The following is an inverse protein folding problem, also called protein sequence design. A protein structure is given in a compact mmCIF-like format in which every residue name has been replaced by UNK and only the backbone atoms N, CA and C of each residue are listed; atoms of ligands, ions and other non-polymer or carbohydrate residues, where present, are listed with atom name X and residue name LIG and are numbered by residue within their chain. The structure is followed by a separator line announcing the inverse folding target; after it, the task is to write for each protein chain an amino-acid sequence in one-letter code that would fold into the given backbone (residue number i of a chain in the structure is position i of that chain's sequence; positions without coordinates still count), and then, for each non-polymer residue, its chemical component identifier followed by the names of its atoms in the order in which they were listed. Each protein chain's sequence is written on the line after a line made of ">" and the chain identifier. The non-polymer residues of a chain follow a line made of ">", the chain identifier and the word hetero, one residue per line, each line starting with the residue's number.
data_IF_481733434162
#
_entry.id   IF_481733434162
#
_cell.length_a   1.000
_cell.length_b   1.000
_cell.length_c   1.000
_cell.angle_alpha   90.00
_cell.angle_beta   90.00
_cell.angle_gamma   90.00
#
_symmetry.space_group_name_H-M   'P 1'
#
loop_
_entity.id
_entity.type
_entity.pdbx_description
1 polymer ?
2 branched ?
3 non-polymer ?
4 water ?
#
# COMPACT_ATOMS: atom_id res chain seq x y z
N UNK A 7 25.39 -13.71 29.26
CA UNK A 7 25.17 -12.29 29.62
C UNK A 7 26.47 -11.46 29.82
N UNK A 8 26.59 -10.34 29.09
CA UNK A 8 27.80 -9.48 29.12
C UNK A 8 27.60 -7.94 29.14
N UNK A 9 26.52 -7.43 28.52
CA UNK A 9 26.28 -5.97 28.43
C UNK A 9 26.02 -5.46 27.00
N UNK A 10 27.08 -5.03 26.31
CA UNK A 10 27.03 -4.68 24.86
C UNK A 10 27.27 -5.96 23.97
N UNK A 11 26.15 -6.46 23.40
CA UNK A 11 26.10 -7.60 22.44
C UNK A 11 24.90 -7.29 21.52
N UNK A 12 24.95 -6.07 20.99
CA UNK A 12 23.92 -5.51 20.15
C UNK A 12 24.40 -5.70 18.73
N UNK A 13 23.55 -5.39 17.74
CA UNK A 13 23.99 -5.60 16.37
C UNK A 13 25.09 -4.63 16.02
N UNK A 14 25.91 -4.99 15.02
CA UNK A 14 26.96 -4.11 14.51
C UNK A 14 26.41 -2.73 14.15
N UNK A 15 27.12 -1.69 14.58
CA UNK A 15 26.67 -0.34 14.36
C UNK A 15 27.51 0.28 13.26
N UNK A 16 26.84 0.78 12.23
CA UNK A 16 27.50 1.51 11.16
C UNK A 16 27.70 2.98 11.56
N UNK A 17 28.95 3.42 11.56
CA UNK A 17 29.26 4.79 11.94
C UNK A 17 29.03 5.75 10.80
N UNK A 18 28.61 6.96 11.15
CA UNK A 18 28.51 8.05 10.18
C UNK A 18 29.37 9.19 10.63
N UNK A 19 29.99 9.90 9.66
CA UNK A 19 30.74 11.10 10.01
C UNK A 19 29.87 12.35 10.15
N UNK A 20 28.55 12.24 9.99
CA UNK A 20 27.69 13.42 10.12
C UNK A 20 26.91 13.34 11.42
N UNK A 21 27.31 14.15 12.41
CA UNK A 21 26.88 14.08 13.80
C UNK A 21 25.40 13.83 14.08
N UNK A 22 24.48 14.51 13.43
CA UNK A 22 23.10 14.26 13.85
C UNK A 22 22.36 13.51 12.77
N UNK A 23 22.43 14.04 11.55
CA UNK A 23 21.75 13.45 10.42
C UNK A 23 22.16 12.00 10.25
N UNK A 24 23.45 11.74 10.42
CA UNK A 24 24.01 10.42 10.26
C UNK A 24 23.82 9.99 8.83
N UNK A 25 23.23 8.81 8.64
CA UNK A 25 23.03 8.27 7.31
C UNK A 25 21.79 8.77 6.58
N UNK A 26 21.08 9.71 7.20
CA UNK A 26 19.84 10.24 6.62
C UNK A 26 20.02 10.65 5.18
N UNK A 27 21.20 11.12 4.80
CA UNK A 27 21.44 11.57 3.43
C UNK A 27 21.59 10.38 2.49
N UNK A 28 22.49 9.46 2.84
CA UNK A 28 22.77 8.29 1.99
C UNK A 28 21.48 7.49 1.78
N UNK A 29 20.78 7.25 2.88
CA UNK A 29 19.51 6.56 2.85
C UNK A 29 18.50 7.35 2.05
N UNK A 30 18.40 8.65 2.31
CA UNK A 30 17.50 9.53 1.57
C UNK A 30 17.74 9.51 0.07
N UNK A 31 19.01 9.41 -0.31
CA UNK A 31 19.38 9.42 -1.72
C UNK A 31 18.97 8.14 -2.43
N UNK A 32 19.30 6.99 -1.86
CA UNK A 32 18.81 5.71 -2.40
C UNK A 32 18.88 4.59 -1.35
N UNK A 33 17.75 4.35 -0.67
CA UNK A 33 17.66 3.54 0.54
C UNK A 33 17.91 2.07 0.29
N UNK A 34 17.51 1.58 -0.87
CA UNK A 34 17.56 0.16 -1.17
C UNK A 34 19.00 -0.21 -1.44
N UNK A 35 19.65 0.63 -2.20
CA UNK A 35 21.05 0.44 -2.43
C UNK A 35 21.82 0.50 -1.10
N UNK A 36 21.53 1.51 -0.28
CA UNK A 36 22.16 1.65 1.01
C UNK A 36 22.03 0.37 1.82
N UNK A 37 20.81 -0.14 1.90
CA UNK A 37 20.49 -1.27 2.74
C UNK A 37 21.09 -2.55 2.23
N UNK A 38 21.22 -2.66 0.91
CA UNK A 38 21.85 -3.82 0.31
C UNK A 38 23.34 -3.86 0.62
N UNK A 39 24.02 -2.74 0.40
CA UNK A 39 25.45 -2.63 0.70
C UNK A 39 25.73 -2.92 2.15
N UNK A 40 24.80 -2.55 3.01
CA UNK A 40 24.94 -2.76 4.44
C UNK A 40 24.83 -4.24 4.77
N UNK A 41 23.94 -4.93 4.08
CA UNK A 41 23.71 -6.36 4.27
C UNK A 41 24.98 -7.12 3.92
N UNK A 42 25.61 -6.66 2.86
CA UNK A 42 26.82 -7.26 2.36
C UNK A 42 27.97 -7.13 3.36
N UNK A 43 28.06 -6.00 4.06
CA UNK A 43 29.16 -5.78 5.00
C UNK A 43 28.86 -6.25 6.42
N UNK A 44 27.60 -6.25 6.83
CA UNK A 44 27.27 -6.44 8.24
C UNK A 44 26.30 -7.59 8.55
N UNK A 45 25.82 -8.25 7.49
CA UNK A 45 24.90 -9.36 7.64
C UNK A 45 23.45 -8.92 7.78
N UNK A 46 22.60 -9.82 8.29
CA UNK A 46 21.14 -9.66 8.29
C UNK A 46 20.60 -8.68 9.32
N UNK A 47 21.41 -8.36 10.33
CA UNK A 47 20.96 -7.47 11.40
C UNK A 47 22.06 -6.48 11.74
N UNK A 48 21.72 -5.18 11.71
CA UNK A 48 22.68 -4.08 11.94
C UNK A 48 21.99 -2.77 12.34
N UNK A 49 22.72 -1.92 13.07
CA UNK A 49 22.19 -0.62 13.49
C UNK A 49 22.90 0.56 12.80
N UNK A 50 22.20 1.68 12.73
CA UNK A 50 22.79 2.95 12.30
C UNK A 50 21.92 4.14 12.68
N UNK A 51 22.52 5.33 12.68
CA UNK A 51 21.81 6.54 13.05
C UNK A 51 21.30 7.33 11.86
N UNK A 52 20.07 7.80 12.00
CA UNK A 52 19.47 8.72 11.04
C UNK A 52 18.70 9.74 11.85
N UNK A 53 19.06 11.01 11.68
CA UNK A 53 18.32 12.11 12.29
C UNK A 53 18.15 11.87 13.79
N UNK A 54 19.25 11.58 14.46
CA UNK A 54 19.20 11.41 15.92
C UNK A 54 18.73 10.07 16.45
N UNK A 55 17.92 9.33 15.68
CA UNK A 55 17.43 8.01 16.11
C UNK A 55 18.35 6.85 15.70
N UNK A 56 18.30 5.75 16.46
CA UNK A 56 18.98 4.50 16.09
C UNK A 56 18.02 3.47 15.48
N UNK A 57 18.34 3.07 14.26
CA UNK A 57 17.53 2.12 13.52
C UNK A 57 18.25 0.79 13.55
N UNK A 58 17.51 -0.28 13.80
CA UNK A 58 18.05 -1.62 13.60
C UNK A 58 17.21 -2.35 12.55
N UNK A 59 17.89 -2.77 11.50
CA UNK A 59 17.25 -3.41 10.38
C UNK A 59 17.28 -4.91 10.50
N UNK A 60 16.20 -5.54 10.03
CA UNK A 60 16.09 -6.99 9.98
C UNK A 60 16.01 -7.38 8.50
N UNK A 61 17.11 -7.94 8.00
CA UNK A 61 17.12 -8.30 6.60
C UNK A 61 17.07 -9.81 6.41
N UNK A 62 16.35 -10.24 5.38
CA UNK A 62 16.13 -11.68 5.16
C UNK A 62 15.04 -12.22 6.06
N UNK A 63 14.48 -13.36 5.66
CA UNK A 63 13.27 -13.87 6.30
C UNK A 63 13.49 -14.26 7.76
N UNK A 64 14.59 -14.97 8.01
CA UNK A 64 14.91 -15.43 9.37
C UNK A 64 14.83 -14.33 10.42
N UNK A 65 15.44 -13.18 10.13
CA UNK A 65 15.51 -12.08 11.09
C UNK A 65 14.24 -11.25 11.08
N UNK A 66 13.70 -11.04 9.88
CA UNK A 66 12.44 -10.33 9.65
C UNK A 66 11.31 -10.90 10.53
N UNK A 67 11.46 -12.18 10.89
CA UNK A 67 10.60 -12.86 11.84
C UNK A 67 10.31 -12.03 13.10
N UNK A 68 11.34 -11.49 13.73
CA UNK A 68 11.17 -10.80 15.00
C UNK A 68 10.05 -9.77 14.96
N UNK A 69 9.96 -9.02 13.86
CA UNK A 69 8.96 -7.97 13.72
C UNK A 69 7.61 -8.57 13.41
N UNK A 70 7.59 -9.49 12.45
CA UNK A 70 6.33 -10.04 11.99
C UNK A 70 5.56 -10.82 13.05
N UNK A 71 6.27 -11.36 14.03
CA UNK A 71 5.67 -12.11 15.13
C UNK A 71 5.47 -11.28 16.39
N UNK A 72 6.02 -10.08 16.42
CA UNK A 72 6.00 -9.22 17.60
C UNK A 72 4.61 -8.80 18.10
N UNK A 73 4.58 -8.36 19.35
CA UNK A 73 3.40 -7.78 19.96
C UNK A 73 3.61 -6.30 20.11
N UNK A 74 2.56 -5.53 19.90
CA UNK A 74 2.68 -4.09 19.84
C UNK A 74 3.18 -3.43 21.12
N UNK A 75 3.28 -4.22 22.18
CA UNK A 75 3.78 -3.70 23.46
C UNK A 75 5.28 -3.94 23.61
N UNK A 76 5.85 -4.80 22.78
CA UNK A 76 7.31 -4.98 22.73
C UNK A 76 7.92 -4.16 21.61
N UNK A 77 7.32 -4.29 20.43
CA UNK A 77 7.68 -3.50 19.24
C UNK A 77 6.49 -2.62 18.85
N UNK A 78 6.60 -1.34 19.20
CA UNK A 78 5.49 -0.42 19.13
C UNK A 78 5.30 0.31 17.80
N UNK A 79 4.04 0.39 17.35
CA UNK A 79 3.70 1.02 16.08
C UNK A 79 3.43 2.51 16.22
N UNK A 80 2.70 2.93 17.26
CA UNK A 80 2.34 4.35 17.46
C UNK A 80 3.55 5.20 17.79
N UNK A 81 4.55 4.59 18.42
CA UNK A 81 5.76 5.29 18.82
C UNK A 81 6.53 5.85 17.64
N UNK A 82 6.26 5.31 16.46
CA UNK A 82 7.02 5.61 15.27
C UNK A 82 6.59 6.95 14.63
N UNK A 83 5.43 7.46 15.06
CA UNK A 83 4.80 8.60 14.39
C UNK A 83 4.72 9.92 15.15
N UNK A 84 4.70 10.98 14.34
CA UNK A 84 4.57 12.34 14.79
C UNK A 84 3.14 12.72 14.48
N UNK A 85 2.67 13.82 15.08
CA UNK A 85 1.43 14.46 14.66
C UNK A 85 1.38 14.65 13.16
N UNK A 86 2.55 14.80 12.53
CA UNK A 86 2.61 14.97 11.09
C UNK A 86 2.64 13.64 10.37
N UNK A 87 3.41 12.69 10.89
CA UNK A 87 3.65 11.46 10.18
C UNK A 87 2.59 10.42 10.44
N UNK A 88 1.75 10.63 11.46
CA UNK A 88 0.63 9.71 11.75
C UNK A 88 -0.23 9.44 10.51
N UNK A 89 -0.51 8.16 10.20
CA UNK A 89 -1.43 7.87 9.11
C UNK A 89 -2.81 8.45 9.39
N UNK A 90 -3.40 9.10 8.40
CA UNK A 90 -4.67 9.79 8.58
C UNK A 90 -5.87 8.84 8.61
N UNK A 91 -6.61 8.90 9.72
CA UNK A 91 -7.89 8.21 9.88
C UNK A 91 -8.88 9.23 10.43
N UNK A 92 -8.89 9.40 11.75
CA UNK A 92 -9.78 10.37 12.38
C UNK A 92 -9.71 10.29 13.88
N UNK A 93 -10.37 11.22 14.54
CA UNK A 93 -10.40 11.23 15.99
C UNK A 93 -11.10 9.99 16.51
N UNK A 94 -10.49 9.38 17.52
CA UNK A 94 -11.04 8.20 18.16
C UNK A 94 -10.89 6.94 17.34
N UNK A 95 -10.16 7.02 16.23
CA UNK A 95 -9.91 5.85 15.40
C UNK A 95 -8.42 5.71 15.05
N UNK A 96 -7.94 4.48 15.05
CA UNK A 96 -6.59 4.10 14.60
C UNK A 96 -5.44 4.41 15.56
N UNK A 97 -4.62 5.41 15.22
CA UNK A 97 -3.45 5.74 16.03
C UNK A 97 -3.83 6.72 17.11
N UNK A 98 -5.04 7.24 17.01
CA UNK A 98 -5.58 8.14 18.00
C UNK A 98 -6.09 7.37 19.23
N UNK A 99 -6.14 6.04 19.13
CA UNK A 99 -6.56 5.17 20.24
C UNK A 99 -5.52 4.09 20.56
N UNK A 100 -5.67 3.43 21.71
CA UNK A 100 -4.86 2.25 22.04
C UNK A 100 -4.95 1.13 20.99
N UNK A 101 -3.87 0.33 20.90
CA UNK A 101 -3.74 -0.69 19.87
C UNK A 101 -4.91 -1.69 19.89
N UNK A 102 -5.14 -2.39 21.02
CA UNK A 102 -6.23 -3.34 21.10
C UNK A 102 -7.50 -2.83 20.41
N UNK A 103 -7.81 -1.54 20.62
CA UNK A 103 -9.01 -0.93 20.05
C UNK A 103 -8.88 -0.82 18.53
N UNK A 104 -7.74 -0.30 18.11
CA UNK A 104 -7.43 -0.14 16.70
C UNK A 104 -7.56 -1.50 16.01
N UNK A 105 -7.00 -2.54 16.63
CA UNK A 105 -7.11 -3.89 16.12
C UNK A 105 -8.56 -4.30 15.87
N UNK A 106 -9.44 -3.96 16.82
CA UNK A 106 -10.86 -4.24 16.72
C UNK A 106 -11.54 -3.53 15.57
N UNK A 107 -11.11 -2.30 15.33
CA UNK A 107 -11.65 -1.50 14.23
C UNK A 107 -11.21 -2.07 12.88
N UNK A 108 -9.99 -2.62 12.84
CA UNK A 108 -9.48 -3.26 11.63
C UNK A 108 -10.29 -4.52 11.31
N UNK A 109 -10.56 -5.31 12.36
CA UNK A 109 -11.47 -6.45 12.32
C UNK A 109 -12.81 -6.08 11.69
N UNK A 110 -13.48 -5.09 12.27
CA UNK A 110 -14.73 -4.59 11.73
C UNK A 110 -14.62 -4.30 10.25
N UNK A 111 -13.58 -3.56 9.88
CA UNK A 111 -13.33 -3.23 8.49
C UNK A 111 -13.02 -4.45 7.61
N UNK A 112 -12.39 -5.47 8.19
CA UNK A 112 -11.97 -6.64 7.42
C UNK A 112 -13.18 -7.47 6.99
N UNK A 113 -14.05 -7.74 7.97
CA UNK A 113 -15.34 -8.35 7.76
C UNK A 113 -16.19 -7.55 6.77
N UNK A 114 -15.88 -6.27 6.60
CA UNK A 114 -16.51 -5.46 5.58
C UNK A 114 -16.04 -5.82 4.18
N UNK A 115 -14.77 -6.21 4.07
CA UNK A 115 -14.19 -6.48 2.77
C UNK A 115 -14.22 -7.96 2.52
N UNK A 116 -15.38 -8.46 2.11
CA UNK A 116 -15.59 -9.90 1.94
C UNK A 116 -16.04 -10.27 0.54
N UNK A 117 -16.04 -11.58 0.29
CA UNK A 117 -16.33 -12.12 -1.04
C UNK A 117 -17.67 -11.61 -1.59
N UNK A 118 -18.66 -11.49 -0.70
CA UNK A 118 -19.98 -10.96 -1.06
C UNK A 118 -19.88 -9.59 -1.72
N UNK A 119 -19.31 -8.64 -0.98
CA UNK A 119 -19.11 -7.28 -1.46
C UNK A 119 -18.23 -7.21 -2.69
N UNK A 120 -17.15 -7.99 -2.72
CA UNK A 120 -16.21 -7.93 -3.85
C UNK A 120 -16.95 -8.13 -5.18
N UNK A 121 -17.91 -9.07 -5.18
CA UNK A 121 -18.69 -9.41 -6.37
C UNK A 121 -19.41 -8.20 -6.94
N UNK A 122 -19.98 -7.38 -6.05
CA UNK A 122 -20.62 -6.12 -6.44
C UNK A 122 -19.59 -5.14 -7.02
N UNK A 123 -18.42 -5.06 -6.36
CA UNK A 123 -17.38 -4.12 -6.73
C UNK A 123 -16.92 -4.26 -8.18
N UNK A 124 -16.55 -5.49 -8.54
CA UNK A 124 -15.95 -5.77 -9.85
C UNK A 124 -16.60 -5.00 -10.99
N UNK A 125 -17.94 -5.00 -11.03
CA UNK A 125 -18.66 -4.36 -12.12
C UNK A 125 -18.65 -2.84 -12.02
N UNK A 126 -18.77 -2.32 -10.78
CA UNK A 126 -18.63 -0.87 -10.53
C UNK A 126 -17.28 -0.38 -11.04
N UNK A 127 -16.22 -1.04 -10.56
CA UNK A 127 -14.84 -0.73 -10.92
C UNK A 127 -14.68 -0.68 -12.42
N UNK A 128 -15.17 -1.72 -13.10
CA UNK A 128 -15.08 -1.85 -14.55
C UNK A 128 -15.81 -0.73 -15.27
N UNK A 129 -17.00 -0.39 -14.78
CA UNK A 129 -17.78 0.71 -15.34
C UNK A 129 -17.01 2.03 -15.23
N UNK A 130 -16.50 2.30 -14.02
CA UNK A 130 -15.70 3.50 -13.74
C UNK A 130 -14.46 3.58 -14.64
N UNK A 131 -13.73 2.48 -14.72
CA UNK A 131 -12.54 2.39 -15.55
C UNK A 131 -12.88 2.68 -17.01
N UNK A 132 -13.98 2.09 -17.46
CA UNK A 132 -14.47 2.23 -18.83
C UNK A 132 -14.81 3.69 -19.11
N UNK A 133 -15.59 4.29 -18.22
CA UNK A 133 -16.01 5.69 -18.35
C UNK A 133 -14.84 6.65 -18.31
N UNK A 134 -13.93 6.46 -17.35
CA UNK A 134 -12.76 7.32 -17.21
C UNK A 134 -11.92 7.38 -18.49
N UNK A 135 -11.46 6.21 -18.95
CA UNK A 135 -10.54 6.14 -20.09
C UNK A 135 -11.15 6.46 -21.44
N UNK A 136 -12.46 6.65 -21.46
CA UNK A 136 -13.16 7.08 -22.65
C UNK A 136 -12.55 8.40 -23.15
N UNK A 137 -12.26 9.28 -22.21
CA UNK A 137 -11.66 10.59 -22.49
C UNK A 137 -10.24 10.52 -23.08
N UNK A 138 -9.67 9.32 -23.15
CA UNK A 138 -8.32 9.13 -23.68
C UNK A 138 -8.29 9.02 -25.20
N UNK A 139 -9.45 8.93 -25.83
CA UNK A 139 -9.56 8.81 -27.28
C UNK A 139 -9.00 7.50 -27.83
N UNK A 140 -8.59 7.53 -29.09
CA UNK A 140 -8.15 6.32 -29.77
C UNK A 140 -6.68 5.97 -29.52
N UNK A 141 -5.84 7.00 -29.50
CA UNK A 141 -4.44 6.86 -29.10
C UNK A 141 -3.82 8.20 -28.63
N UNK A 142 -2.62 8.11 -28.08
CA UNK A 142 -1.88 9.28 -27.66
C UNK A 142 -0.76 8.85 -26.74
N UNK A 143 -0.27 9.80 -25.94
CA UNK A 143 0.73 9.55 -24.92
C UNK A 143 0.34 10.33 -23.67
N UNK A 144 0.03 9.62 -22.59
CA UNK A 144 -0.46 10.27 -21.38
C UNK A 144 0.14 9.65 -20.13
N UNK A 145 0.04 10.41 -19.04
CA UNK A 145 0.53 9.98 -17.75
C UNK A 145 -0.38 8.93 -17.11
N UNK A 146 0.02 7.67 -17.16
CA UNK A 146 -0.78 6.61 -16.54
C UNK A 146 -0.86 6.71 -15.02
N UNK A 147 0.23 7.13 -14.38
CA UNK A 147 0.25 7.25 -12.92
C UNK A 147 -0.80 8.24 -12.44
N UNK A 148 -0.88 9.37 -13.14
CA UNK A 148 -1.80 10.42 -12.78
C UNK A 148 -3.24 9.99 -13.05
N UNK A 149 -3.43 9.31 -14.18
CA UNK A 149 -4.70 8.71 -14.54
C UNK A 149 -5.15 7.69 -13.48
N UNK A 150 -4.29 6.72 -13.23
CA UNK A 150 -4.60 5.63 -12.31
C UNK A 150 -4.98 6.12 -10.92
N UNK A 151 -4.34 7.20 -10.46
CA UNK A 151 -4.63 7.67 -9.10
C UNK A 151 -5.87 8.53 -9.06
N UNK A 152 -6.11 9.25 -10.16
CA UNK A 152 -7.34 10.00 -10.33
C UNK A 152 -8.55 9.06 -10.38
N UNK A 153 -8.36 7.92 -11.05
CA UNK A 153 -9.36 6.89 -11.18
C UNK A 153 -9.60 6.12 -9.89
N UNK A 154 -8.52 5.63 -9.28
CA UNK A 154 -8.62 4.82 -8.07
C UNK A 154 -9.33 5.56 -6.93
N UNK A 155 -9.28 6.87 -6.96
CA UNK A 155 -9.99 7.65 -5.96
C UNK A 155 -11.49 7.57 -6.21
N UNK A 156 -11.86 7.43 -7.49
CA UNK A 156 -13.26 7.22 -7.87
C UNK A 156 -13.68 5.81 -7.55
N UNK A 157 -12.95 4.83 -8.11
CA UNK A 157 -13.31 3.43 -7.91
C UNK A 157 -13.39 3.10 -6.41
N UNK A 158 -12.34 3.40 -5.66
CA UNK A 158 -12.29 3.00 -4.26
C UNK A 158 -13.29 3.79 -3.42
N UNK A 159 -13.57 5.02 -3.83
CA UNK A 159 -14.61 5.81 -3.16
C UNK A 159 -15.91 5.04 -3.27
N UNK A 160 -16.27 4.68 -4.50
CA UNK A 160 -17.50 3.93 -4.80
C UNK A 160 -17.64 2.64 -4.00
N UNK A 161 -16.65 1.76 -4.15
CA UNK A 161 -16.67 0.46 -3.48
C UNK A 161 -16.70 0.56 -1.96
N UNK A 162 -15.86 1.42 -1.40
CA UNK A 162 -15.66 1.45 0.04
C UNK A 162 -16.62 2.38 0.77
N UNK A 163 -17.06 3.44 0.09
CA UNK A 163 -17.96 4.44 0.71
C UNK A 163 -19.44 4.36 0.31
N UNK A 164 -19.71 3.79 -0.87
CA UNK A 164 -21.08 3.67 -1.37
C UNK A 164 -21.44 4.80 -2.31
N UNK A 165 -22.44 4.56 -3.16
CA UNK A 165 -22.79 5.50 -4.22
C UNK A 165 -23.27 6.87 -3.73
N UNK A 166 -23.80 6.95 -2.50
CA UNK A 166 -24.22 8.26 -1.94
C UNK A 166 -23.04 9.21 -1.90
N UNK A 167 -21.93 8.72 -1.33
CA UNK A 167 -20.71 9.50 -1.21
C UNK A 167 -20.03 9.68 -2.58
N UNK A 168 -19.97 8.62 -3.37
CA UNK A 168 -19.32 8.68 -4.69
C UNK A 168 -19.96 9.70 -5.63
N UNK A 169 -21.26 9.93 -5.46
CA UNK A 169 -22.01 10.91 -6.22
C UNK A 169 -21.61 12.33 -5.84
N UNK A 170 -21.34 12.54 -4.55
CA UNK A 170 -20.90 13.84 -4.04
C UNK A 170 -19.45 14.21 -4.43
N UNK A 171 -18.73 13.24 -4.98
CA UNK A 171 -17.31 13.36 -5.27
C UNK A 171 -17.03 14.03 -6.61
N UNK A 172 -17.12 15.35 -6.65
CA UNK A 172 -16.66 16.08 -7.83
C UNK A 172 -15.20 16.44 -7.61
N UNK A 173 -14.58 17.05 -8.61
CA UNK A 173 -13.15 17.30 -8.53
C UNK A 173 -12.76 18.34 -7.47
N UNK A 174 -13.75 19.03 -6.93
CA UNK A 174 -13.51 19.91 -5.79
C UNK A 174 -13.27 19.08 -4.55
N UNK A 175 -14.03 17.98 -4.41
CA UNK A 175 -13.85 17.07 -3.28
C UNK A 175 -12.60 16.22 -3.46
N UNK A 176 -12.32 15.84 -4.70
CA UNK A 176 -11.14 15.05 -5.02
C UNK A 176 -9.90 15.81 -4.59
N UNK A 177 -9.92 17.11 -4.89
CA UNK A 177 -8.88 18.04 -4.51
C UNK A 177 -8.67 18.06 -2.99
N UNK A 178 -9.76 17.89 -2.24
CA UNK A 178 -9.67 17.85 -0.78
C UNK A 178 -9.01 16.59 -0.24
N UNK A 179 -9.12 15.49 -0.96
CA UNK A 179 -8.44 14.28 -0.56
C UNK A 179 -6.95 14.42 -0.75
N UNK A 180 -6.57 15.14 -1.80
CA UNK A 180 -5.17 15.45 -2.09
C UNK A 180 -4.55 16.22 -0.94
N UNK A 181 -5.32 17.14 -0.38
CA UNK A 181 -4.93 17.92 0.79
C UNK A 181 -4.72 17.06 2.00
N UNK A 182 -5.36 15.89 2.03
CA UNK A 182 -5.44 15.14 3.26
C UNK A 182 -4.15 14.45 3.59
N UNK A 183 -3.71 13.54 2.74
CA UNK A 183 -2.39 12.96 2.93
C UNK A 183 -1.45 13.38 1.83
N UNK A 184 -0.49 14.23 2.19
CA UNK A 184 0.64 14.51 1.29
C UNK A 184 1.61 13.32 1.25
N UNK A 185 1.20 12.19 1.86
CA UNK A 185 1.99 10.91 1.93
C UNK A 185 2.95 10.77 3.09
N UNK A 186 2.79 11.63 4.09
CA UNK A 186 3.79 11.86 5.13
C UNK A 186 4.22 10.67 5.95
N UNK A 187 3.36 9.68 6.12
CA UNK A 187 3.68 8.57 7.00
C UNK A 187 4.81 7.74 6.42
N UNK A 188 5.02 7.88 5.11
CA UNK A 188 6.15 7.25 4.46
C UNK A 188 7.48 7.89 4.84
N UNK A 189 7.43 9.12 5.36
CA UNK A 189 8.61 9.92 5.75
C UNK A 189 8.97 9.85 7.24
N UNK A 190 8.21 9.09 8.01
CA UNK A 190 8.45 8.94 9.44
C UNK A 190 9.93 8.73 9.75
N UNK A 191 10.61 7.91 8.96
CA UNK A 191 12.02 7.67 9.18
C UNK A 191 12.85 8.96 9.22
N UNK A 192 12.45 9.95 8.43
CA UNK A 192 13.25 11.17 8.30
C UNK A 192 12.92 12.21 9.37
N UNK A 193 11.65 12.31 9.73
CA UNK A 193 11.24 13.29 10.71
C UNK A 193 10.98 12.62 12.04
N UNK A 194 11.84 12.89 13.02
CA UNK A 194 11.68 12.26 14.35
C UNK A 194 10.52 12.91 15.12
N UNK A 195 9.98 12.19 16.10
CA UNK A 195 8.79 12.62 16.83
C UNK A 195 8.96 13.91 17.64
N UNK A 196 10.17 14.18 18.12
CA UNK A 196 10.39 15.30 19.02
C UNK A 196 10.29 16.71 18.43
N UNK A 197 10.30 16.83 17.10
CA UNK A 197 10.30 18.17 16.47
C UNK A 197 9.04 18.93 16.82
N UNK A 198 9.19 20.22 17.18
CA UNK A 198 8.11 21.21 17.26
C UNK A 198 7.48 21.35 15.90
N UNK A 199 6.16 21.45 15.82
CA UNK A 199 5.47 21.51 14.54
C UNK A 199 4.20 22.32 14.71
N UNK A 200 3.85 23.14 13.68
CA UNK A 200 2.62 23.91 13.70
C UNK A 200 1.45 23.02 13.32
N UNK A 201 0.23 23.50 13.56
CA UNK A 201 -0.97 22.82 13.08
C UNK A 201 -0.95 22.79 11.54
N UNK A 202 -1.40 21.67 10.97
CA UNK A 202 -1.42 21.50 9.52
C UNK A 202 -2.80 21.86 9.09
N UNK A 203 -2.96 23.16 8.88
CA UNK A 203 -4.23 23.80 8.70
C UNK A 203 -4.91 23.24 7.48
N UNK A 204 -4.17 23.13 6.38
CA UNK A 204 -4.71 22.62 5.13
C UNK A 204 -5.32 21.24 5.31
N UNK A 205 -4.61 20.40 6.06
CA UNK A 205 -5.05 19.04 6.32
C UNK A 205 -6.26 19.03 7.22
N UNK A 206 -6.13 19.67 8.39
CA UNK A 206 -7.19 19.67 9.39
C UNK A 206 -8.49 20.20 8.80
N UNK A 207 -8.38 21.14 7.87
CA UNK A 207 -9.53 21.71 7.17
C UNK A 207 -10.20 20.71 6.27
N UNK A 208 -9.43 20.10 5.37
CA UNK A 208 -9.99 19.13 4.43
C UNK A 208 -10.60 17.93 5.14
N UNK A 209 -10.04 17.58 6.30
CA UNK A 209 -10.55 16.46 7.05
C UNK A 209 -11.92 16.82 7.56
N UNK A 210 -11.99 17.92 8.29
CA UNK A 210 -13.25 18.50 8.75
C UNK A 210 -14.32 18.51 7.64
N UNK A 211 -13.92 18.99 6.47
CA UNK A 211 -14.79 19.15 5.32
C UNK A 211 -15.27 17.83 4.73
N UNK A 212 -14.35 16.88 4.61
CA UNK A 212 -14.66 15.59 4.04
C UNK A 212 -15.50 14.83 5.05
N UNK A 213 -15.11 14.92 6.32
CA UNK A 213 -15.81 14.23 7.39
C UNK A 213 -17.28 14.66 7.40
N UNK A 214 -17.52 15.89 7.00
CA UNK A 214 -18.87 16.45 6.97
C UNK A 214 -19.75 15.83 5.89
N UNK A 215 -19.14 15.44 4.78
CA UNK A 215 -19.86 14.74 3.73
C UNK A 215 -20.34 13.39 4.26
N UNK A 216 -19.51 12.75 5.08
CA UNK A 216 -19.86 11.48 5.71
C UNK A 216 -21.02 11.57 6.68
N UNK A 217 -21.06 12.63 7.49
CA UNK A 217 -22.18 12.84 8.41
C UNK A 217 -23.49 12.90 7.65
N UNK A 218 -23.52 13.72 6.61
CA UNK A 218 -24.67 13.81 5.71
C UNK A 218 -25.11 12.48 5.13
N UNK A 219 -24.17 11.56 4.92
CA UNK A 219 -24.52 10.27 4.33
C UNK A 219 -24.84 9.21 5.37
N UNK A 220 -24.17 9.24 6.53
CA UNK A 220 -24.50 8.34 7.63
C UNK A 220 -25.92 8.66 8.12
N UNK A 221 -26.30 9.93 7.96
CA UNK A 221 -27.66 10.41 8.21
C UNK A 221 -28.65 9.64 7.32
N UNK A 222 -28.58 9.91 6.02
CA UNK A 222 -29.42 9.30 5.01
C UNK A 222 -29.62 7.78 5.15
N UNK A 223 -28.55 7.05 5.48
CA UNK A 223 -28.63 5.60 5.62
C UNK A 223 -29.36 5.18 6.89
N UNK A 224 -29.08 5.85 8.00
CA UNK A 224 -29.70 5.54 9.28
C UNK A 224 -31.20 5.86 9.32
N UNK A 225 -31.65 6.69 8.37
CA UNK A 225 -33.07 6.96 8.17
C UNK A 225 -33.72 5.82 7.38
N UNK A 226 -34.01 6.04 6.10
CA UNK A 226 -34.65 5.00 5.28
C UNK A 226 -33.73 3.76 5.25
N UNK A 227 -34.25 2.64 5.74
CA UNK A 227 -33.45 1.42 5.90
C UNK A 227 -33.88 0.32 4.96
N UNK A 228 -33.38 0.39 3.73
CA UNK A 228 -33.71 -0.57 2.69
C UNK A 228 -32.59 -1.59 2.45
N UNK A 229 -32.63 -2.24 1.28
CA UNK A 229 -31.83 -3.44 0.98
C UNK A 229 -30.32 -3.21 0.73
N UNK A 230 -29.83 -1.98 0.98
CA UNK A 230 -28.42 -1.62 0.72
C UNK A 230 -27.43 -2.46 1.53
N UNK A 231 -26.65 -3.28 0.83
CA UNK A 231 -25.59 -4.05 1.46
C UNK A 231 -24.19 -3.66 0.94
N UNK A 232 -23.60 -2.65 1.59
CA UNK A 232 -22.25 -2.19 1.30
C UNK A 232 -21.39 -2.14 2.57
N UNK A 233 -20.11 -1.84 2.39
CA UNK A 233 -19.15 -1.78 3.51
C UNK A 233 -19.69 -0.83 4.59
N UNK A 234 -20.20 0.32 4.16
CA UNK A 234 -20.76 1.31 5.08
C UNK A 234 -21.75 0.66 6.05
N UNK A 235 -22.62 -0.16 5.48
CA UNK A 235 -23.60 -0.92 6.24
C UNK A 235 -22.89 -1.77 7.29
N UNK A 236 -22.08 -2.73 6.82
CA UNK A 236 -21.33 -3.64 7.70
C UNK A 236 -20.86 -2.91 8.96
N UNK A 237 -20.38 -1.68 8.76
CA UNK A 237 -19.85 -0.86 9.86
C UNK A 237 -20.91 -0.42 10.84
N UNK A 238 -21.95 0.23 10.32
CA UNK A 238 -23.07 0.70 11.14
C UNK A 238 -23.62 -0.43 12.01
N UNK A 239 -23.79 -1.61 11.41
CA UNK A 239 -24.23 -2.79 12.14
C UNK A 239 -23.22 -3.22 13.21
N UNK A 240 -21.94 -3.26 12.87
CA UNK A 240 -20.89 -3.75 13.76
C UNK A 240 -20.85 -3.04 15.12
N UNK A 241 -20.36 -3.76 16.12
CA UNK A 241 -20.07 -3.21 17.45
C UNK A 241 -18.85 -3.91 18.03
N UNK A 242 -18.25 -3.32 19.06
CA UNK A 242 -17.06 -3.87 19.70
C UNK A 242 -17.36 -5.14 20.46
N UNK A 243 -16.34 -5.66 21.14
CA UNK A 243 -16.52 -6.69 22.15
C UNK A 243 -17.23 -6.06 23.35
N UNK A 244 -17.26 -4.73 23.37
CA UNK A 244 -18.14 -3.90 24.19
C UNK A 244 -19.61 -4.27 24.08
N UNK A 245 -20.08 -4.36 22.84
CA UNK A 245 -21.49 -4.29 22.54
C UNK A 245 -21.82 -2.90 22.05
N UNK A 246 -20.98 -1.92 22.43
CA UNK A 246 -21.10 -0.53 21.98
C UNK A 246 -21.02 -0.41 20.45
N UNK A 247 -21.95 0.35 19.83
CA UNK A 247 -21.88 0.58 18.38
C UNK A 247 -20.86 1.65 18.03
N UNK A 248 -20.58 1.80 16.75
CA UNK A 248 -19.63 2.82 16.29
C UNK A 248 -20.32 4.16 16.27
N UNK A 249 -19.66 5.16 16.85
CA UNK A 249 -20.18 6.52 16.79
C UNK A 249 -20.12 6.97 15.33
N UNK A 250 -20.75 8.09 15.03
CA UNK A 250 -20.70 8.60 13.66
C UNK A 250 -19.28 8.92 13.21
N UNK A 251 -18.50 9.52 14.11
CA UNK A 251 -17.10 9.84 13.85
C UNK A 251 -16.28 8.61 13.49
N UNK A 252 -16.23 7.67 14.43
CA UNK A 252 -15.53 6.42 14.22
C UNK A 252 -15.81 5.87 12.82
N UNK A 253 -17.08 5.87 12.41
CA UNK A 253 -17.45 5.35 11.11
C UNK A 253 -16.75 6.13 9.98
N UNK A 254 -16.90 7.45 9.97
CA UNK A 254 -16.27 8.29 8.95
C UNK A 254 -14.74 8.17 9.02
N UNK A 255 -14.22 8.24 10.24
CA UNK A 255 -12.78 8.16 10.51
C UNK A 255 -12.11 6.93 9.94
N UNK A 256 -12.66 5.75 10.24
CA UNK A 256 -12.09 4.54 9.69
C UNK A 256 -12.37 4.34 8.20
N UNK A 257 -13.42 4.95 7.68
CA UNK A 257 -13.67 4.83 6.25
C UNK A 257 -12.74 5.70 5.42
N UNK A 258 -12.51 6.92 5.90
CA UNK A 258 -11.53 7.82 5.31
C UNK A 258 -10.13 7.18 5.37
N UNK A 259 -9.76 6.75 6.57
CA UNK A 259 -8.50 6.06 6.76
C UNK A 259 -8.32 4.96 5.74
N UNK A 260 -9.34 4.11 5.62
CA UNK A 260 -9.32 2.99 4.70
C UNK A 260 -9.04 3.42 3.26
N UNK A 261 -9.77 4.42 2.77
CA UNK A 261 -9.57 4.84 1.38
C UNK A 261 -8.14 5.32 1.13
N UNK A 262 -7.66 6.21 2.01
CA UNK A 262 -6.30 6.74 1.93
C UNK A 262 -5.24 5.64 1.97
N UNK A 263 -5.31 4.78 2.98
CA UNK A 263 -4.35 3.69 3.15
C UNK A 263 -4.15 2.87 1.89
N UNK A 264 -5.16 2.87 1.02
CA UNK A 264 -5.12 2.06 -0.18
C UNK A 264 -4.92 2.87 -1.44
N UNK A 265 -5.06 4.18 -1.30
CA UNK A 265 -5.05 5.10 -2.44
C UNK A 265 -3.72 5.13 -3.16
N UNK A 266 -2.69 5.63 -2.48
CA UNK A 266 -1.38 5.75 -3.09
C UNK A 266 -0.74 4.40 -3.36
N UNK A 267 -0.76 3.52 -2.35
CA UNK A 267 -0.27 2.15 -2.49
C UNK A 267 -0.67 1.54 -3.83
N UNK A 268 -1.96 1.63 -4.16
CA UNK A 268 -2.53 1.03 -5.38
C UNK A 268 -2.07 1.69 -6.69
N UNK A 269 -2.14 3.02 -6.76
CA UNK A 269 -1.71 3.75 -7.98
C UNK A 269 -0.24 3.57 -8.30
N UNK A 270 0.64 3.71 -7.32
CA UNK A 270 2.02 3.27 -7.44
C UNK A 270 2.04 1.96 -8.22
N UNK A 271 1.54 0.92 -7.56
CA UNK A 271 1.60 -0.44 -8.06
C UNK A 271 1.01 -0.59 -9.48
N UNK A 272 -0.15 0.00 -9.68
CA UNK A 272 -0.81 -0.06 -10.95
C UNK A 272 0.06 0.50 -12.06
N UNK A 273 0.53 1.72 -11.86
CA UNK A 273 1.41 2.37 -12.84
C UNK A 273 2.66 1.53 -13.13
N UNK A 274 3.28 1.01 -12.08
CA UNK A 274 4.48 0.23 -12.27
C UNK A 274 4.20 -0.97 -13.15
N UNK A 275 3.15 -1.72 -12.82
CA UNK A 275 2.73 -2.87 -13.62
C UNK A 275 2.54 -2.48 -15.08
N UNK A 276 1.76 -1.42 -15.30
CA UNK A 276 1.60 -0.84 -16.63
C UNK A 276 2.88 -0.68 -17.43
N UNK A 277 3.96 -0.29 -16.76
CA UNK A 277 5.22 -0.10 -17.48
C UNK A 277 5.98 -1.38 -17.67
N UNK A 278 5.93 -2.24 -16.68
CA UNK A 278 6.50 -3.55 -16.83
C UNK A 278 5.88 -4.25 -18.04
N UNK A 279 4.55 -4.17 -18.16
CA UNK A 279 3.82 -4.79 -19.26
C UNK A 279 4.11 -4.11 -20.57
N UNK A 280 4.20 -2.79 -20.55
CA UNK A 280 4.56 -2.01 -21.74
C UNK A 280 5.98 -2.26 -22.25
N UNK A 281 6.85 -2.74 -21.36
CA UNK A 281 8.24 -3.05 -21.71
C UNK A 281 8.41 -4.46 -22.25
N UNK A 282 7.74 -5.43 -21.61
CA UNK A 282 7.69 -6.79 -22.13
C UNK A 282 6.39 -6.96 -22.91
N UNK A 283 6.44 -6.65 -24.21
CA UNK A 283 5.27 -6.69 -25.08
C UNK A 283 4.67 -8.08 -25.21
N UNK A 284 5.54 -9.09 -25.30
CA UNK A 284 5.10 -10.47 -25.30
C UNK A 284 4.14 -10.71 -24.14
N UNK A 285 4.68 -10.58 -22.93
CA UNK A 285 3.93 -10.76 -21.70
C UNK A 285 2.57 -10.04 -21.70
N UNK A 286 2.52 -8.84 -22.29
CA UNK A 286 1.31 -8.02 -22.29
C UNK A 286 0.23 -8.69 -23.12
N UNK A 287 0.54 -8.90 -24.40
CA UNK A 287 -0.25 -9.73 -25.31
C UNK A 287 -0.69 -11.02 -24.63
N UNK A 288 0.26 -11.79 -24.11
CA UNK A 288 -0.04 -13.03 -23.40
C UNK A 288 -1.20 -12.91 -22.41
N UNK A 289 -1.15 -11.96 -21.47
CA UNK A 289 -2.28 -11.87 -20.53
C UNK A 289 -3.50 -11.12 -21.10
N UNK A 290 -3.35 -10.62 -22.32
CA UNK A 290 -4.49 -10.18 -23.09
C UNK A 290 -5.18 -11.38 -23.75
N UNK A 291 -4.38 -12.32 -24.23
CA UNK A 291 -4.92 -13.55 -24.81
C UNK A 291 -5.57 -14.39 -23.72
N UNK A 292 -4.97 -14.37 -22.53
CA UNK A 292 -5.54 -15.00 -21.35
C UNK A 292 -6.87 -14.33 -20.95
N UNK A 293 -7.09 -13.10 -21.42
CA UNK A 293 -8.37 -12.44 -21.21
C UNK A 293 -9.49 -13.12 -21.98
N UNK A 294 -9.14 -13.73 -23.11
CA UNK A 294 -10.11 -14.41 -23.97
C UNK A 294 -10.20 -15.87 -23.57
N UNK A 295 -9.05 -16.54 -23.59
CA UNK A 295 -8.87 -17.89 -23.02
C UNK A 295 -9.70 -18.14 -21.76
N UNK A 296 -9.84 -17.14 -20.91
CA UNK A 296 -10.52 -17.34 -19.64
C UNK A 296 -11.91 -16.72 -19.66
N UNK A 297 -11.99 -15.50 -20.16
CA UNK A 297 -13.23 -14.73 -20.08
C UNK A 297 -14.18 -14.99 -21.26
N UNK A 298 -13.62 -15.39 -22.40
CA UNK A 298 -14.42 -15.63 -23.59
C UNK A 298 -14.24 -14.56 -24.65
N UNK A 299 -13.89 -15.04 -25.84
CA UNK A 299 -13.64 -14.21 -27.04
C UNK A 299 -14.45 -12.94 -27.26
N UNK A 300 -15.71 -12.94 -26.83
CA UNK A 300 -16.59 -11.78 -27.01
C UNK A 300 -16.32 -10.67 -25.97
N UNK A 301 -15.66 -11.07 -24.89
CA UNK A 301 -15.31 -10.21 -23.74
C UNK A 301 -16.55 -9.61 -23.07
N UNK A 302 -17.25 -10.44 -22.27
CA UNK A 302 -18.41 -10.00 -21.51
C UNK A 302 -18.03 -8.96 -20.45
N UNK A 303 -19.03 -8.25 -19.90
CA UNK A 303 -18.82 -7.59 -18.62
C UNK A 303 -18.22 -8.53 -17.56
N UNK A 304 -17.22 -8.02 -16.84
CA UNK A 304 -16.37 -8.81 -15.94
C UNK A 304 -17.07 -9.21 -14.65
N UNK A 305 -16.65 -10.34 -14.09
CA UNK A 305 -17.20 -10.89 -12.85
C UNK A 305 -16.07 -11.30 -11.89
N UNK A 306 -16.41 -11.38 -10.60
CA UNK A 306 -15.46 -11.78 -9.57
C UNK A 306 -14.83 -13.15 -9.83
N UNK A 307 -15.64 -14.07 -10.38
CA UNK A 307 -15.23 -15.46 -10.55
C UNK A 307 -14.22 -15.67 -11.67
N UNK A 308 -14.32 -14.87 -12.72
CA UNK A 308 -13.29 -14.87 -13.74
C UNK A 308 -11.96 -14.40 -13.14
N UNK A 309 -12.00 -13.36 -12.30
CA UNK A 309 -10.80 -12.79 -11.67
C UNK A 309 -9.97 -13.85 -10.99
N UNK A 310 -10.66 -14.74 -10.28
CA UNK A 310 -10.04 -15.86 -9.58
C UNK A 310 -9.19 -16.78 -10.50
N UNK A 311 -9.35 -16.64 -11.81
CA UNK A 311 -8.75 -17.54 -12.80
C UNK A 311 -7.83 -16.85 -13.82
N UNK A 312 -7.74 -15.53 -13.74
CA UNK A 312 -6.77 -14.78 -14.53
C UNK A 312 -5.41 -14.92 -13.86
N UNK A 313 -4.77 -16.06 -14.08
CA UNK A 313 -3.61 -16.48 -13.32
C UNK A 313 -2.30 -15.82 -13.74
N UNK A 314 -2.19 -15.40 -15.01
CA UNK A 314 -1.00 -14.65 -15.44
C UNK A 314 -1.07 -13.22 -14.92
N UNK A 315 -2.15 -12.53 -15.24
CA UNK A 315 -2.40 -11.20 -14.71
C UNK A 315 -2.23 -11.18 -13.21
N UNK A 316 -2.56 -12.28 -12.54
CA UNK A 316 -2.37 -12.37 -11.12
C UNK A 316 -0.89 -12.39 -10.75
N UNK A 317 -0.08 -13.13 -11.50
CA UNK A 317 1.36 -13.21 -11.25
C UNK A 317 2.09 -11.93 -11.66
N UNK A 318 1.54 -11.21 -12.62
CA UNK A 318 2.08 -9.91 -13.02
C UNK A 318 1.93 -8.87 -11.92
N UNK A 319 0.78 -8.89 -11.24
CA UNK A 319 0.63 -8.08 -10.06
C UNK A 319 1.62 -8.55 -9.01
N UNK A 320 1.52 -9.83 -8.62
CA UNK A 320 2.41 -10.36 -7.61
C UNK A 320 3.86 -9.95 -7.87
N UNK A 321 4.27 -10.01 -9.13
CA UNK A 321 5.64 -9.72 -9.50
C UNK A 321 5.93 -8.22 -9.46
N UNK A 322 4.96 -7.40 -9.86
CA UNK A 322 5.08 -5.96 -9.70
C UNK A 322 5.32 -5.60 -8.24
N UNK A 323 4.45 -6.06 -7.35
CA UNK A 323 4.59 -5.85 -5.91
C UNK A 323 5.92 -6.36 -5.34
N UNK A 324 6.60 -7.26 -6.05
CA UNK A 324 7.86 -7.78 -5.55
C UNK A 324 8.96 -6.79 -5.79
N UNK A 325 8.98 -6.23 -6.99
CA UNK A 325 10.02 -5.29 -7.39
C UNK A 325 9.72 -3.83 -7.04
N UNK A 326 8.48 -3.52 -6.69
CA UNK A 326 8.04 -2.16 -6.43
C UNK A 326 6.99 -2.08 -5.33
N UNK A 327 7.24 -2.74 -4.18
CA UNK A 327 6.25 -2.60 -3.10
C UNK A 327 6.08 -1.12 -2.75
N UNK A 328 4.83 -0.64 -2.62
CA UNK A 328 4.63 0.78 -2.30
C UNK A 328 5.00 1.13 -0.84
N UNK A 329 4.97 0.15 0.06
CA UNK A 329 5.43 0.36 1.41
C UNK A 329 6.81 -0.24 1.57
N UNK A 330 7.80 0.64 1.69
CA UNK A 330 9.18 0.22 1.67
C UNK A 330 9.69 -0.25 3.01
N UNK A 331 9.31 0.45 4.08
CA UNK A 331 9.76 0.11 5.44
C UNK A 331 8.56 -0.23 6.28
N UNK A 332 8.66 -1.28 7.09
CA UNK A 332 7.77 -1.46 8.22
C UNK A 332 8.60 -1.25 9.46
N UNK A 333 8.04 -0.53 10.42
CA UNK A 333 8.84 0.13 11.42
C UNK A 333 8.17 0.06 12.77
N UNK A 334 8.89 -0.42 13.77
CA UNK A 334 8.38 -0.54 15.16
C UNK A 334 9.43 -0.09 16.17
N UNK A 335 8.98 0.51 17.27
CA UNK A 335 9.89 0.97 18.32
C UNK A 335 10.07 -0.06 19.42
N UNK A 336 11.31 -0.45 19.69
CA UNK A 336 11.61 -1.38 20.77
C UNK A 336 11.27 -0.74 22.12
N UNK A 337 10.37 -1.37 22.87
CA UNK A 337 10.04 -0.93 24.23
C UNK A 337 10.59 -1.88 25.30
N UNK A 338 10.97 -3.10 24.90
CA UNK A 338 11.58 -4.10 25.78
C UNK A 338 12.62 -4.90 24.99
N UNK A 339 13.77 -5.23 25.60
CA UNK A 339 14.86 -5.84 24.81
C UNK A 339 14.39 -7.03 23.96
N UNK A 340 14.94 -7.16 22.75
CA UNK A 340 14.56 -8.25 21.85
C UNK A 340 15.80 -8.99 21.38
N UNK A 341 15.64 -10.27 21.05
CA UNK A 341 16.77 -11.07 20.58
C UNK A 341 16.53 -11.44 19.14
N UNK A 342 17.51 -11.19 18.28
CA UNK A 342 17.44 -11.75 16.95
C UNK A 342 18.65 -12.61 16.66
N UNK A 343 19.34 -12.37 15.54
CA UNK A 343 20.33 -13.32 15.04
C UNK A 343 21.59 -13.45 15.92
N UNK A 344 21.37 -13.68 17.21
CA UNK A 344 22.44 -13.68 18.18
C UNK A 344 22.38 -12.46 19.05
N UNK A 345 21.83 -11.36 18.51
CA UNK A 345 21.97 -10.04 19.13
C UNK A 345 20.84 -9.69 20.06
N UNK A 346 21.07 -8.66 20.88
CA UNK A 346 19.98 -8.05 21.65
C UNK A 346 19.72 -6.62 21.22
N UNK A 347 18.47 -6.32 20.87
CA UNK A 347 18.08 -4.98 20.52
C UNK A 347 17.62 -4.30 21.79
N UNK A 348 18.34 -3.24 22.21
CA UNK A 348 17.94 -2.50 23.40
C UNK A 348 16.67 -1.75 23.11
N UNK A 349 15.79 -1.62 24.11
CA UNK A 349 14.62 -0.74 24.00
C UNK A 349 15.11 0.66 23.62
N UNK A 350 14.40 1.32 22.72
CA UNK A 350 14.89 2.60 22.20
C UNK A 350 15.07 2.59 20.70
N UNK A 351 15.71 1.55 20.16
CA UNK A 351 15.88 1.34 18.72
C UNK A 351 14.56 1.26 17.94
N UNK A 352 14.56 1.82 16.74
CA UNK A 352 13.48 1.59 15.78
C UNK A 352 13.85 0.41 14.94
N UNK A 353 13.12 -0.67 15.16
CA UNK A 353 13.35 -1.92 14.45
C UNK A 353 12.61 -1.89 13.13
N UNK A 354 13.31 -2.25 12.06
CA UNK A 354 12.77 -2.09 10.73
C UNK A 354 12.91 -3.31 9.85
N UNK A 355 11.95 -3.45 8.94
CA UNK A 355 11.99 -4.48 7.90
C UNK A 355 11.69 -3.80 6.58
N UNK A 356 12.39 -4.21 5.53
CA UNK A 356 12.09 -3.67 4.21
C UNK A 356 11.54 -4.72 3.26
N UNK A 357 10.21 -4.72 3.03
CA UNK A 357 9.67 -5.49 1.93
C UNK A 357 10.56 -5.42 0.67
N UNK A 358 10.89 -4.23 0.18
CA UNK A 358 11.66 -4.09 -1.06
C UNK A 358 12.94 -4.92 -1.08
N UNK A 359 13.65 -4.89 0.04
CA UNK A 359 14.96 -5.52 0.15
C UNK A 359 14.85 -7.04 0.29
N UNK A 360 13.96 -7.49 1.19
CA UNK A 360 13.70 -8.91 1.33
C UNK A 360 13.29 -9.56 -0.02
N UNK A 361 12.51 -8.82 -0.80
CA UNK A 361 11.94 -9.32 -2.04
C UNK A 361 12.91 -9.29 -3.22
N UNK A 362 14.18 -9.03 -2.93
CA UNK A 362 15.13 -8.71 -3.97
C UNK A 362 16.45 -9.31 -3.56
N UNK A 363 16.47 -9.79 -2.32
CA UNK A 363 17.67 -10.29 -1.67
C UNK A 363 18.45 -11.23 -2.58
N UNK A 364 19.74 -10.98 -2.68
CA UNK A 364 20.58 -11.49 -3.76
C UNK A 364 20.79 -12.99 -3.68
N UNK A 365 20.64 -13.52 -2.48
CA UNK A 365 20.84 -14.95 -2.21
C UNK A 365 19.54 -15.71 -1.94
N UNK A 366 18.42 -15.16 -2.38
CA UNK A 366 17.12 -15.83 -2.27
C UNK A 366 16.46 -15.87 -3.63
N UNK A 367 16.44 -14.72 -4.29
CA UNK A 367 15.78 -14.60 -5.58
C UNK A 367 16.78 -14.75 -6.68
N UNK A 368 16.52 -15.71 -7.55
CA UNK A 368 17.26 -15.85 -8.80
C UNK A 368 16.86 -14.68 -9.69
N UNK A 369 17.80 -14.14 -10.45
CA UNK A 369 17.51 -13.03 -11.38
C UNK A 369 16.94 -11.84 -10.66
N UNK A 370 17.46 -11.55 -9.48
CA UNK A 370 16.84 -10.63 -8.53
C UNK A 370 16.09 -9.45 -9.14
N UNK A 371 16.70 -8.76 -10.09
CA UNK A 371 16.15 -7.50 -10.57
C UNK A 371 15.28 -7.63 -11.81
N UNK A 372 14.87 -8.86 -12.10
CA UNK A 372 14.14 -9.21 -13.33
C UNK A 372 12.64 -9.34 -13.19
N UNK A 373 11.92 -8.76 -14.15
CA UNK A 373 10.48 -8.87 -14.12
C UNK A 373 9.99 -10.13 -14.80
N UNK A 374 9.98 -11.22 -14.04
CA UNK A 374 9.60 -12.51 -14.58
C UNK A 374 8.52 -13.17 -13.70
N UNK A 375 7.24 -12.97 -14.06
CA UNK A 375 6.14 -13.44 -13.24
C UNK A 375 6.05 -14.96 -13.21
N UNK A 376 6.78 -15.61 -14.12
CA UNK A 376 6.82 -17.08 -14.13
C UNK A 376 7.63 -17.66 -12.99
N UNK A 377 8.38 -16.82 -12.26
CA UNK A 377 9.26 -17.32 -11.21
C UNK A 377 8.48 -18.03 -10.11
N UNK A 378 7.20 -17.68 -9.99
CA UNK A 378 6.32 -18.27 -8.98
C UNK A 378 5.78 -19.64 -9.38
N UNK A 379 6.10 -20.05 -10.62
CA UNK A 379 5.77 -21.39 -11.10
C UNK A 379 6.82 -22.39 -10.63
N UNK A 380 8.11 -22.07 -10.79
CA UNK A 380 9.18 -22.90 -10.21
C UNK A 380 9.25 -22.74 -8.69
N UNK A 381 10.43 -22.97 -8.12
CA UNK A 381 10.64 -22.71 -6.69
C UNK A 381 11.00 -21.25 -6.46
N UNK A 382 10.63 -20.76 -5.27
CA UNK A 382 10.86 -19.37 -4.91
C UNK A 382 10.72 -19.17 -3.41
N UNK A 383 11.29 -18.07 -2.90
CA UNK A 383 11.23 -17.81 -1.46
C UNK A 383 9.85 -17.33 -1.01
N UNK A 384 8.98 -17.03 -1.99
CA UNK A 384 7.62 -16.58 -1.73
C UNK A 384 6.87 -17.65 -0.94
N UNK A 385 7.01 -18.88 -1.39
CA UNK A 385 6.46 -20.06 -0.73
C UNK A 385 7.57 -20.74 0.08
N UNK A 386 8.76 -20.82 -0.51
CA UNK A 386 9.95 -21.39 0.13
C UNK A 386 10.17 -20.90 1.55
N UNK A 387 10.04 -19.59 1.77
CA UNK A 387 10.32 -18.98 3.07
C UNK A 387 9.14 -18.20 3.60
N UNK A 388 9.06 -18.10 4.93
CA UNK A 388 7.97 -17.41 5.61
C UNK A 388 7.87 -15.93 5.29
N UNK A 389 8.99 -15.22 5.30
CA UNK A 389 8.98 -13.77 5.23
C UNK A 389 9.89 -13.14 4.19
N UNK A 390 10.12 -13.81 3.08
CA UNK A 390 10.94 -13.23 2.03
C UNK A 390 10.11 -12.34 1.10
N UNK A 391 8.84 -12.70 0.92
CA UNK A 391 7.96 -11.94 0.07
C UNK A 391 6.82 -11.39 0.93
N UNK A 392 6.95 -10.15 1.37
CA UNK A 392 6.01 -9.64 2.36
C UNK A 392 5.47 -8.25 2.05
N UNK A 393 4.98 -8.02 0.83
CA UNK A 393 4.61 -6.65 0.47
C UNK A 393 3.38 -6.14 1.22
N UNK A 394 2.60 -7.06 1.76
CA UNK A 394 1.42 -6.66 2.50
C UNK A 394 1.65 -6.86 3.99
N UNK A 395 2.91 -7.10 4.35
CA UNK A 395 3.22 -7.45 5.72
C UNK A 395 3.08 -8.94 5.87
N UNK A 396 3.03 -9.40 7.12
CA UNK A 396 3.03 -10.81 7.44
C UNK A 396 2.82 -10.96 8.94
N UNK A 397 2.74 -12.22 9.41
CA UNK A 397 2.47 -12.52 10.83
C UNK A 397 1.27 -11.75 11.34
N UNK A 398 1.41 -11.21 12.54
CA UNK A 398 0.37 -10.39 13.16
C UNK A 398 0.11 -9.07 12.40
N UNK A 399 1.05 -8.68 11.56
CA UNK A 399 1.00 -7.36 10.94
C UNK A 399 0.89 -7.48 9.44
N UNK A 400 -0.34 -7.71 8.97
CA UNK A 400 -0.62 -7.85 7.55
C UNK A 400 -1.72 -6.86 7.16
N UNK A 401 -1.63 -6.32 5.94
CA UNK A 401 -2.58 -5.33 5.42
C UNK A 401 -4.00 -5.91 5.33
N UNK A 402 -4.96 -5.30 6.02
CA UNK A 402 -6.37 -5.78 5.96
C UNK A 402 -6.95 -5.73 4.54
N UNK A 403 -6.62 -4.70 3.78
CA UNK A 403 -7.19 -4.52 2.46
C UNK A 403 -6.43 -5.20 1.33
N UNK A 404 -5.67 -6.25 1.65
CA UNK A 404 -4.90 -6.96 0.61
C UNK A 404 -5.80 -7.41 -0.53
N UNK A 405 -6.90 -8.05 -0.18
CA UNK A 405 -7.77 -8.68 -1.16
C UNK A 405 -8.47 -7.68 -2.03
N UNK A 406 -9.05 -6.64 -1.41
CA UNK A 406 -9.71 -5.62 -2.19
C UNK A 406 -8.76 -5.05 -3.23
N UNK A 407 -7.50 -4.89 -2.83
CA UNK A 407 -6.45 -4.35 -3.69
C UNK A 407 -6.33 -5.19 -4.97
N UNK A 408 -6.25 -6.52 -4.78
CA UNK A 408 -6.17 -7.44 -5.89
C UNK A 408 -7.42 -7.37 -6.76
N UNK A 409 -8.60 -7.28 -6.14
CA UNK A 409 -9.84 -7.06 -6.87
C UNK A 409 -9.68 -5.82 -7.73
N UNK A 410 -9.41 -4.69 -7.09
CA UNK A 410 -9.40 -3.38 -7.74
C UNK A 410 -8.39 -3.29 -8.88
N UNK A 411 -7.18 -3.77 -8.62
CA UNK A 411 -6.12 -3.64 -9.61
C UNK A 411 -6.43 -4.52 -10.81
N UNK A 412 -6.71 -5.79 -10.51
CA UNK A 412 -7.00 -6.82 -11.50
C UNK A 412 -8.12 -6.38 -12.42
N UNK A 413 -9.21 -5.91 -11.84
CA UNK A 413 -10.31 -5.38 -12.62
C UNK A 413 -9.82 -4.27 -13.53
N UNK A 414 -9.29 -3.21 -12.93
CA UNK A 414 -8.83 -2.02 -13.66
C UNK A 414 -7.86 -2.41 -14.76
N UNK A 415 -6.88 -3.24 -14.43
CA UNK A 415 -5.92 -3.63 -15.43
C UNK A 415 -6.47 -4.48 -16.56
N UNK A 416 -7.36 -5.41 -16.23
CA UNK A 416 -8.11 -6.16 -17.23
C UNK A 416 -8.80 -5.18 -18.18
N UNK A 417 -9.73 -4.41 -17.64
CA UNK A 417 -10.45 -3.41 -18.40
C UNK A 417 -9.51 -2.57 -19.25
N UNK A 418 -8.40 -2.15 -18.67
CA UNK A 418 -7.43 -1.29 -19.37
C UNK A 418 -6.77 -2.04 -20.51
N UNK A 419 -6.33 -3.25 -20.18
CA UNK A 419 -5.64 -4.15 -21.09
C UNK A 419 -6.54 -4.47 -22.27
N UNK A 420 -7.85 -4.46 -22.03
CA UNK A 420 -8.84 -4.62 -23.10
C UNK A 420 -8.88 -3.40 -24.02
N UNK A 421 -9.24 -2.23 -23.47
CA UNK A 421 -9.40 -1.01 -24.27
C UNK A 421 -8.15 -0.66 -25.09
N UNK A 422 -6.96 -0.89 -24.52
CA UNK A 422 -5.71 -0.41 -25.12
C UNK A 422 -4.57 -1.40 -25.12
N UNK A 423 -3.62 -1.15 -26.02
CA UNK A 423 -2.31 -1.78 -26.02
C UNK A 423 -1.26 -0.71 -25.73
N UNK A 424 -0.34 -1.03 -24.80
CA UNK A 424 0.61 -0.07 -24.27
C UNK A 424 2.05 -0.37 -24.64
N UNK A 425 2.85 0.70 -24.73
CA UNK A 425 4.32 0.58 -24.70
C UNK A 425 5.04 1.86 -24.30
N UNK A 426 6.33 1.69 -23.99
CA UNK A 426 7.24 2.74 -23.56
C UNK A 426 7.43 3.77 -24.67
N UNK A 427 7.71 5.02 -24.30
CA UNK A 427 7.79 6.08 -25.29
C UNK A 427 9.06 6.04 -26.14
N UNK A 428 10.24 5.96 -25.55
CA UNK A 428 11.41 5.82 -26.42
C UNK A 428 12.34 4.74 -26.00
N UNK A 429 11.76 3.65 -25.51
CA UNK A 429 12.52 2.64 -24.83
C UNK A 429 12.76 3.08 -23.40
N UNK A 430 12.21 4.23 -23.02
CA UNK A 430 12.36 4.74 -21.67
C UNK A 430 11.51 3.97 -20.65
N UNK A 431 12.18 3.15 -19.84
CA UNK A 431 11.53 2.56 -18.68
C UNK A 431 11.70 3.47 -17.45
N UNK A 432 10.57 3.96 -16.90
CA UNK A 432 10.55 4.88 -15.77
C UNK A 432 11.47 4.46 -14.65
N UNK A 433 12.17 5.44 -14.12
CA UNK A 433 13.14 5.21 -13.08
C UNK A 433 12.49 5.50 -11.72
N UNK A 434 13.00 4.89 -10.65
CA UNK A 434 12.38 5.09 -9.33
C UNK A 434 12.63 6.50 -8.85
N UNK A 435 11.62 7.11 -8.26
CA UNK A 435 11.73 8.48 -7.79
C UNK A 435 11.57 8.57 -6.27
N UNK A 436 12.69 8.63 -5.56
CA UNK A 436 12.69 8.63 -4.11
C UNK A 436 12.35 9.99 -3.52
N UNK A 437 11.99 10.94 -4.36
CA UNK A 437 11.89 12.33 -3.96
C UNK A 437 10.48 12.73 -3.50
N UNK A 438 9.51 11.97 -3.99
CA UNK A 438 8.12 12.02 -3.51
C UNK A 438 8.13 11.18 -2.24
N UNK A 439 7.24 11.48 -1.28
CA UNK A 439 7.23 10.72 -0.03
C UNK A 439 7.08 9.22 -0.27
N UNK A 440 6.03 8.84 -0.98
CA UNK A 440 5.87 7.48 -1.46
C UNK A 440 6.52 7.34 -2.85
N UNK A 441 7.41 6.36 -3.00
CA UNK A 441 8.22 6.24 -4.20
C UNK A 441 7.34 6.12 -5.44
N UNK A 442 7.50 7.07 -6.37
CA UNK A 442 6.73 7.11 -7.62
C UNK A 442 7.59 6.83 -8.84
N UNK A 443 6.96 6.49 -9.98
CA UNK A 443 7.74 6.31 -11.22
C UNK A 443 8.05 7.62 -11.94
N UNK A 444 9.33 7.81 -12.23
CA UNK A 444 9.81 9.03 -12.85
C UNK A 444 9.29 9.18 -14.27
N UNK A 445 8.55 10.27 -14.52
CA UNK A 445 8.03 10.57 -15.84
C UNK A 445 7.22 9.39 -16.39
N UNK A 446 6.03 9.15 -15.79
CA UNK A 446 5.27 7.97 -16.10
C UNK A 446 4.30 8.16 -17.27
N UNK A 447 4.76 8.87 -18.30
CA UNK A 447 3.94 9.05 -19.50
C UNK A 447 4.08 7.79 -20.36
N UNK A 448 2.94 7.27 -20.83
CA UNK A 448 2.90 6.00 -21.53
C UNK A 448 2.25 6.18 -22.89
N UNK A 449 2.71 5.40 -23.86
CA UNK A 449 2.04 5.35 -25.15
C UNK A 449 1.05 4.19 -25.24
N UNK A 450 -0.17 4.56 -25.65
CA UNK A 450 -1.27 3.64 -25.78
C UNK A 450 -1.90 3.76 -27.16
N UNK A 451 -2.57 2.70 -27.59
CA UNK A 451 -3.43 2.73 -28.77
C UNK A 451 -4.52 1.67 -28.58
N UNK A 452 -5.66 1.86 -29.25
CA UNK A 452 -6.81 0.93 -29.17
C UNK A 452 -6.41 -0.51 -29.50
N UNK A 453 -6.95 -1.48 -28.77
CA UNK A 453 -6.56 -2.88 -28.95
C UNK A 453 -7.35 -3.59 -30.05
N UNK A 454 -6.63 -4.44 -30.79
CA UNK A 454 -7.20 -5.41 -31.73
C UNK A 454 -6.07 -6.32 -32.23
#
# INVERSE_FOLDING_TARGET
>A
MAKKTLPAGVKSPPYIFSPIPFLGHAIAFGKSPIEFLENAYEKYGPVFSFTMVGKTFTYLLGSDAAALLFNSKNEDLNAEDVYSRLTTPVFGKGVAYDVPNPVFLEQKKMLKSGLNIAHFKQHVSIIEKETKEYFESWGESGEKNVFEALSELIILTASHCLHGKEIRSQLNEKVAQLYADLDGGFSHAAWLLPGWLPLPSFRRRDRAHREIKDIFYKAIQKRRQSQEKIDDILQTLLDATYKDGRPLTDDEVAGMLIGLLLAGQHTSSTTSAWMGFFLARDKTLQKKCYLEQKTVCGENLPPLTYDQLKDLNLLDRCIKETLRLRPPIMIMMRMARTPQTVAGYTIPPGHQVCVSPTVNQRLKDSWVERLDFNPDRYLQDNPASGEKFAYVPFGAGRHRCIGENFAYVQIKTIWSTMLRLYEFDLIDGYFPTVNYTTMIHTPENPVIRYKRRSTHHHHHH
#
